data_IF_405655625361
#
_entry.id   IF_405655625361
#
_cell.length_a   1.000
_cell.length_b   1.000
_cell.length_c   1.000
_cell.angle_alpha   90.00
_cell.angle_beta   90.00
_cell.angle_gamma   90.00
#
_symmetry.space_group_name_H-M   'P 1'
#
loop_
_entity.id
_entity.type
_entity.pdbx_description
1 polymer ?
#
# COMPACT_ATOMS: atom_id res chain seq x y z
N UNK A 1 -0.37 -4.06 14.06
CA UNK A 1 0.39 -4.59 13.35
C UNK A 1 -0.63 -5.32 11.92
N UNK A 2 -0.63 -4.85 10.64
CA UNK A 2 -1.31 -6.21 10.01
C UNK A 2 -0.56 -7.30 9.97
N UNK A 3 -0.94 -8.52 10.03
CA UNK A 3 -0.53 -9.26 10.18
C UNK A 3 -0.02 -10.04 8.12
N UNK A 4 -0.80 -9.08 7.74
CA UNK A 4 -0.02 -8.99 5.95
C UNK A 4 1.10 -8.39 5.51
N UNK A 5 1.80 -7.92 6.41
CA UNK A 5 2.87 -7.33 6.21
C UNK A 5 3.94 -7.34 6.96
N UNK A 6 4.89 -8.05 6.67
CA UNK A 6 6.23 -8.22 7.67
C UNK A 6 7.47 -7.44 7.31
N UNK A 7 8.01 -7.09 8.45
CA UNK A 7 9.36 -6.31 8.08
C UNK A 7 10.38 -7.63 7.91
N UNK A 8 11.05 -7.27 7.09
CA UNK A 8 12.53 -8.31 6.98
C UNK A 8 13.95 -7.65 6.80
N UNK A 9 15.12 -8.03 7.25
CA UNK A 9 16.15 -7.67 7.01
C UNK A 9 16.89 -8.33 5.21
N UNK A 10 18.10 -7.72 5.20
CA UNK A 10 19.13 -8.08 4.09
C UNK A 10 19.26 -9.81 4.07
N UNK A 11 19.54 -10.55 5.41
CA UNK A 11 20.31 -11.59 5.46
C UNK A 11 18.66 -12.71 5.53
N UNK A 12 17.48 -12.40 5.18
CA UNK A 12 16.17 -13.22 4.98
C UNK A 12 15.64 -12.92 3.58
N UNK A 13 16.42 -11.57 2.82
CA UNK A 13 16.02 -11.53 1.24
C UNK A 13 16.30 -12.55 0.78
N UNK A 14 17.30 -13.28 0.58
CA UNK A 14 17.39 -14.56 0.07
C UNK A 14 16.68 -15.84 -0.27
N UNK A 15 16.01 -16.15 0.97
CA UNK A 15 14.97 -17.31 1.64
C UNK A 15 13.82 -16.43 0.53
N UNK A 16 13.66 -15.13 0.65
CA UNK A 16 12.21 -14.78 0.22
C UNK A 16 12.25 -14.50 -1.09
N UNK A 17 13.63 -14.89 -2.32
CA UNK A 17 13.31 -15.12 -3.85
C UNK A 17 13.33 -16.18 -4.20
N UNK A 18 13.41 -17.34 -3.08
CA UNK A 18 13.07 -18.95 -3.29
C UNK A 18 11.90 -19.16 -2.86
N UNK A 19 10.97 -17.94 -2.51
CA UNK A 19 9.94 -18.55 -2.27
C UNK A 19 8.80 -19.20 -3.16
N UNK A 20 8.05 -19.90 -3.45
CA UNK A 20 6.51 -20.16 -4.39
C UNK A 20 5.68 -19.19 -4.91
N UNK A 21 5.86 -17.97 -3.90
CA UNK A 21 5.15 -17.14 -3.98
C UNK A 21 5.54 -16.03 -4.55
N UNK A 22 4.55 -15.23 -5.51
CA UNK A 22 5.49 -13.56 -5.97
C UNK A 22 5.66 -12.79 -4.43
N UNK A 23 6.50 -11.88 -4.99
CA UNK A 23 6.74 -10.85 -3.63
C UNK A 23 6.50 -9.16 -4.06
N UNK A 24 6.19 -8.65 -3.10
CA UNK A 24 6.44 -7.29 -3.31
C UNK A 24 6.43 -6.66 -1.62
N UNK A 25 7.95 -5.80 -2.19
CA UNK A 25 8.93 -5.55 -1.22
C UNK A 25 9.05 -3.69 -1.81
N UNK A 26 8.67 -3.22 0.15
CA UNK A 26 8.69 -2.07 0.00
C UNK A 26 9.98 -1.33 1.12
N UNK A 27 11.31 -0.77 0.18
CA UNK A 27 12.06 -0.17 1.27
C UNK A 27 11.71 1.13 1.50
N UNK A 28 11.76 1.48 2.75
CA UNK A 28 11.43 2.69 3.49
C UNK A 28 12.42 3.43 4.21
N UNK A 29 12.24 4.31 4.72
CA UNK A 29 13.07 4.93 5.74
C UNK A 29 12.20 5.53 6.86
N UNK A 30 12.76 5.78 7.61
CA UNK A 30 12.58 6.52 8.73
C UNK A 30 12.54 8.27 8.48
N UNK A 31 11.75 9.22 8.88
CA UNK A 31 11.47 10.69 8.76
C UNK A 31 11.25 10.54 6.85
N UNK A 32 10.53 9.78 6.14
CA UNK A 32 9.97 9.90 5.29
C UNK A 32 7.81 9.99 5.08
N UNK A 33 8.11 11.55 5.00
CA UNK A 33 6.60 11.88 4.54
C UNK A 33 5.88 10.78 3.21
N UNK A 34 6.51 10.37 2.65
CA UNK A 34 6.42 9.50 1.15
C UNK A 34 5.95 8.27 2.11
N UNK A 35 6.90 7.80 2.09
CA UNK A 35 6.53 6.63 3.14
C UNK A 35 5.48 6.04 3.97
N UNK A 36 5.59 7.11 5.06
CA UNK A 36 3.96 7.17 5.61
C UNK A 36 3.13 7.11 5.40
N UNK A 37 2.77 8.01 4.14
CA UNK A 37 1.72 8.25 3.38
C UNK A 37 1.35 7.06 2.54
N UNK A 38 2.61 6.03 2.20
CA UNK A 38 2.56 4.89 1.29
C UNK A 38 1.93 3.57 2.20
N UNK A 39 2.08 3.88 3.80
CA UNK A 39 1.94 2.81 4.55
C UNK A 39 0.27 2.05 4.65
N UNK A 40 -0.66 3.02 5.12
CA UNK A 40 -2.18 2.15 4.91
C UNK A 40 -2.51 1.63 3.36
N UNK A 41 -2.01 2.24 2.47
CA UNK A 41 -1.93 2.39 0.98
C UNK A 41 -1.92 0.74 0.74
N UNK A 42 -0.37 0.45 0.97
CA UNK A 42 -0.05 -0.91 1.38
C UNK A 42 -0.41 -2.08 1.53
N UNK A 43 -0.63 -1.70 3.50
CA UNK A 43 -1.58 -2.28 4.42
C UNK A 43 -2.16 -2.97 3.72
N UNK A 44 -3.16 -1.57 2.65
CA UNK A 44 -4.62 -2.04 2.43
C UNK A 44 -4.39 -3.26 1.32
N UNK A 45 -3.61 -3.04 0.46
CA UNK A 45 -3.57 -3.80 -0.72
C UNK A 45 -2.99 -5.27 -0.18
N UNK A 46 -2.19 -4.98 0.25
CA UNK A 46 -1.50 -6.55 1.41
C UNK A 46 -2.57 -7.72 1.96
N UNK A 47 -3.56 -6.67 2.47
CA UNK A 47 -5.14 -7.14 2.64
C UNK A 47 -5.79 -8.13 2.02
N UNK A 48 -5.71 -7.64 0.45
CA UNK A 48 -6.63 -8.02 -0.36
C UNK A 48 -5.82 -9.36 -0.53
N UNK A 49 -4.33 -9.33 -1.25
CA UNK A 49 -3.88 -10.38 -2.08
C UNK A 49 -2.42 -10.84 -0.84
N UNK A 50 -2.29 -11.09 0.25
CA UNK A 50 -1.68 -11.89 0.94
C UNK A 50 -1.28 -13.62 0.87
N UNK A 51 -2.66 -13.71 0.69
CA UNK A 51 -2.78 -15.15 0.22
C UNK A 51 -1.94 -15.96 -0.75
N UNK A 52 -1.98 -15.02 -1.66
CA UNK A 52 -1.40 -15.43 -3.00
C UNK A 52 0.27 -14.57 -3.07
N UNK A 53 0.11 -13.36 -2.68
CA UNK A 53 1.56 -12.30 -2.97
C UNK A 53 2.07 -11.96 -1.55
N UNK A 54 3.43 -12.76 -0.97
CA UNK A 54 4.14 -11.88 0.21
C UNK A 54 4.35 -10.16 -0.04
N UNK A 55 3.90 -9.48 0.75
CA UNK A 55 3.96 -8.75 1.71
C UNK A 55 5.13 -8.18 2.17
N UNK A 56 6.54 -7.26 1.81
CA UNK A 56 7.34 -7.27 3.14
C UNK A 56 8.16 -5.76 3.09
N UNK A 57 8.62 -5.03 4.12
CA UNK A 57 8.75 -4.06 3.44
C UNK A 57 10.84 -4.23 4.29
N UNK A 58 11.40 -3.34 3.90
CA UNK A 58 12.73 -3.17 3.89
C UNK A 58 13.09 -1.99 4.69
N UNK A 59 13.63 -1.78 5.63
CA UNK A 59 14.23 -0.42 6.14
C UNK A 59 15.71 -0.43 5.60
N UNK A 60 15.25 0.12 4.53
CA UNK A 60 16.35 0.64 3.43
C UNK A 60 17.81 1.14 4.59
N UNK A 61 17.91 1.93 5.38
CA UNK A 61 18.89 2.78 6.04
C UNK A 61 20.04 1.29 7.07
N UNK A 62 19.13 0.58 7.35
CA UNK A 62 20.07 -0.95 7.95
C UNK A 62 20.28 -1.75 6.62
N UNK A 63 19.93 -1.45 6.13
CA UNK A 63 20.30 -2.59 4.49
C UNK A 63 20.60 -2.01 3.68
N UNK A 64 21.73 -1.37 3.83
CA UNK A 64 22.23 -0.39 2.28
C UNK A 64 22.59 -1.28 1.52
N UNK A 65 23.38 -2.75 1.47
CA UNK A 65 23.77 -3.06 1.05
C UNK A 65 23.23 -3.84 -0.09
N UNK A 66 22.11 -4.46 0.58
CA UNK A 66 21.17 -4.96 -0.40
C UNK A 66 20.33 -3.97 -1.30
N UNK A 67 20.33 -2.60 -0.67
CA UNK A 67 18.65 -1.36 -1.71
C UNK A 67 20.22 -0.97 -2.60
N UNK A 68 21.05 -1.12 -2.56
CA UNK A 68 22.75 -0.88 -3.75
C UNK A 68 22.39 -1.55 -4.51
N UNK A 69 22.77 -3.17 -4.15
CA UNK A 69 22.63 -4.10 -5.04
C UNK A 69 21.44 -4.29 -6.22
N UNK A 70 20.44 -4.13 -5.58
CA UNK A 70 18.95 -3.83 -6.11
C UNK A 70 18.55 -2.52 -6.99
N UNK A 71 20.01 -1.76 -6.64
CA UNK A 71 19.81 -0.19 -7.56
C UNK A 71 18.43 0.59 -6.52
N UNK A 72 17.91 0.35 -5.62
CA UNK A 72 17.30 1.10 -4.79
C UNK A 72 17.85 2.75 -4.19
N UNK A 73 17.97 3.81 -5.12
CA UNK A 73 18.51 4.75 -4.64
C UNK A 73 17.34 5.91 -3.75
N UNK A 74 16.22 5.61 -3.24
CA UNK A 74 15.51 6.56 -2.43
C UNK A 74 14.36 6.02 -2.04
N UNK A 75 13.56 6.38 -0.65
CA UNK A 75 12.21 5.63 -0.83
C UNK A 75 10.80 6.66 -0.39
N UNK A 76 10.22 5.99 -0.74
CA UNK A 76 9.60 4.76 -1.03
C UNK A 76 10.19 4.59 -1.74
N UNK A 77 10.42 2.60 -2.43
CA UNK A 77 10.40 2.11 -3.48
C UNK A 77 10.18 1.06 -3.46
N UNK A 78 9.38 0.67 -4.30
CA UNK A 78 8.48 -0.73 -4.37
C UNK A 78 8.85 -1.65 -5.34
N UNK A 79 9.58 -2.80 -4.89
CA UNK A 79 9.77 -3.77 -6.22
C UNK A 79 8.29 -4.84 -5.87
N UNK A 80 7.97 -5.68 -7.79
CA UNK A 80 7.31 -6.30 -7.77
C UNK A 80 7.80 -7.55 -8.48
N UNK A 81 8.27 -8.20 -7.38
CA UNK A 81 9.43 -9.69 -7.64
C UNK A 81 8.47 -11.20 -8.16
N UNK A 82 8.68 -11.69 -9.13
CA UNK A 82 8.06 -13.41 -9.15
C UNK A 82 9.49 -14.34 -9.93
N UNK A 83 9.02 -15.24 -9.18
CA UNK A 83 10.71 -16.01 -9.36
C UNK A 83 12.22 -15.99 -8.99
N UNK A 84 12.26 -14.66 -8.18
CA UNK A 84 13.36 -13.91 -7.77
C UNK A 84 13.98 -12.68 -8.99
N UNK A 85 12.87 -12.71 -10.17
CA UNK A 85 12.96 -11.44 -10.78
C UNK A 85 11.90 -10.20 -10.47
N UNK A 86 11.86 -8.95 -11.23
CA UNK A 86 11.64 -8.03 -10.95
C UNK A 86 10.69 -8.57 -12.47
N UNK A 87 9.16 -8.20 -12.67
CA UNK A 87 8.41 -8.43 -13.53
C UNK A 87 7.63 -7.40 -13.66
N UNK A 88 7.56 -6.25 -13.37
CA UNK A 88 6.66 -5.35 -12.93
C UNK A 88 7.42 -3.84 -13.07
N UNK A 89 7.66 -2.40 -13.55
CA UNK A 89 8.10 -1.47 -13.29
C UNK A 89 8.06 -1.20 -11.95
N UNK A 90 9.43 -0.87 -10.89
CA UNK A 90 9.46 -0.59 -9.47
C UNK A 90 8.82 1.20 -9.78
N UNK A 91 7.77 1.59 -8.66
CA UNK A 91 7.02 2.35 -8.63
C UNK A 91 8.27 3.34 -7.05
N UNK A 92 7.71 4.67 -7.43
CA UNK A 92 8.82 5.64 -6.15
C UNK A 92 8.24 6.48 -6.21
N UNK A 93 8.66 7.53 -4.86
CA UNK A 93 8.26 8.69 -4.46
C UNK A 93 6.85 8.74 -3.94
N UNK A 94 5.77 9.59 -4.61
CA UNK A 94 4.44 9.72 -4.46
C UNK A 94 3.62 8.62 -4.64
N UNK A 95 3.44 7.59 -4.11
CA UNK A 95 2.92 5.96 -5.08
C UNK A 95 1.87 5.83 -4.66
N UNK A 96 0.74 5.75 -5.55
CA UNK A 96 -0.60 5.85 -6.19
C UNK A 96 -1.24 4.29 -5.45
N UNK A 97 -2.74 4.02 -5.12
CA UNK A 97 -2.75 2.72 -4.64
C UNK A 97 -3.00 1.98 -5.96
N UNK A 98 -3.44 2.33 -6.89
CA UNK A 98 -3.68 1.82 -8.71
C UNK A 98 -2.08 1.89 -8.89
N UNK A 99 -0.93 2.18 -8.71
CA UNK A 99 0.06 2.01 -9.25
C UNK A 99 0.86 0.31 -8.44
N UNK A 100 0.29 0.36 -7.29
CA UNK A 100 0.28 -0.81 -6.51
C UNK A 100 -0.19 -1.94 -7.10
N UNK A 101 -1.67 -1.59 -7.56
CA UNK A 101 -2.02 -2.82 -7.68
C UNK A 101 -2.13 -3.27 -9.29
N UNK A 102 -1.52 -2.12 -10.28
CA UNK A 102 -0.79 -2.49 -11.60
C UNK A 102 -0.11 -3.22 -11.54
N UNK A 103 0.99 -2.90 -10.31
CA UNK A 103 2.30 -3.92 -10.14
C UNK A 103 2.37 -6.03 -9.74
N UNK A 104 0.91 -5.42 -8.70
CA UNK A 104 0.72 -6.67 -8.28
C UNK A 104 -0.23 -7.51 -9.62
N UNK A 105 -1.26 -7.33 -10.33
CA UNK A 105 -2.13 -7.34 -11.43
C UNK A 105 -1.18 -8.39 -12.70
N UNK A 106 0.56 -8.11 -12.36
CA UNK A 106 1.52 -8.88 -13.38
C UNK A 106 2.46 -10.20 -12.72
N UNK A 107 1.98 -9.76 -11.38
CA UNK A 107 2.62 -11.04 -10.63
C UNK A 107 1.67 -12.31 -10.54
N UNK A 108 -0.25 -11.85 -11.00
CA UNK A 108 -1.20 -13.48 -10.88
C UNK A 108 -1.67 -13.17 -12.19
N UNK A 109 -2.26 -14.74 -12.45
CA UNK A 109 -3.26 -14.74 -13.28
C UNK A 109 -4.59 -13.59 -13.32
N UNK A 110 -4.75 -13.18 -14.27
CA UNK A 110 -6.04 -12.04 -14.71
C UNK A 110 -7.25 -12.24 -14.01
N UNK A 111 -7.42 -13.37 -13.81
CA UNK A 111 -8.81 -14.16 -13.41
C UNK A 111 -8.67 -13.84 -11.61
N UNK A 112 -7.59 -14.12 -11.12
CA UNK A 112 -6.99 -14.34 -9.87
C UNK A 112 -7.07 -13.06 -9.09
N UNK A 113 -6.27 -12.39 -9.90
CA UNK A 113 -6.29 -10.94 -9.35
C UNK A 113 -7.54 -10.21 -9.18
N UNK A 114 -8.42 -10.22 -9.92
CA UNK A 114 -9.75 -9.75 -9.85
C UNK A 114 -10.86 -10.35 -9.56
N UNK A 115 -10.55 -11.33 -8.82
CA UNK A 115 -11.27 -11.81 -8.03
C UNK A 115 -10.87 -11.73 -6.00
N UNK A 116 -9.44 -11.30 -6.58
CA UNK A 116 -8.93 -10.41 -5.27
C UNK A 116 -9.20 -8.86 -4.95
N UNK A 117 -9.05 -8.51 -6.30
CA UNK A 117 -8.94 -6.58 -5.83
C UNK A 117 -10.87 -6.42 -5.38
N UNK A 118 -11.78 -7.72 -5.90
CA UNK A 118 -12.80 -7.13 -5.94
C UNK A 118 -13.41 -7.83 -4.10
N UNK A 119 -12.60 -8.41 -3.50
CA UNK A 119 -12.55 -9.30 -2.21
C UNK A 119 -12.83 -7.88 -1.12
N UNK A 120 -13.49 -7.00 -1.24
CA UNK A 120 -13.92 -6.01 -0.09
C UNK A 120 -15.02 -6.40 0.42
N UNK A 121 -14.71 -6.68 1.72
CA UNK A 121 -15.98 -7.13 3.30
C UNK A 121 -16.56 -5.90 2.78
N UNK A 122 -17.83 -5.77 2.69
CA UNK A 122 -19.09 -5.03 3.18
C UNK A 122 -19.18 -4.51 4.23
N UNK A 123 -18.62 -3.06 4.78
CA UNK A 123 -19.26 -2.71 5.77
C UNK A 123 -20.38 -1.78 5.81
N UNK A 124 -21.37 -1.90 6.58
CA UNK A 124 -22.29 -1.30 6.73
C UNK A 124 -21.87 -0.06 8.15
N UNK A 125 -22.56 1.22 8.00
CA UNK A 125 -22.00 2.05 8.86
C UNK A 125 -23.60 3.10 8.67
N UNK A 126 -24.07 3.08 10.03
CA UNK A 126 -25.37 3.73 9.80
C UNK A 126 -24.53 5.69 9.92
N UNK A 127 -25.30 6.48 9.58
CA UNK A 127 -25.18 8.04 9.84
C UNK A 127 -26.17 9.03 8.83
N UNK A 128 -26.07 9.88 9.92
CA UNK A 128 -26.97 11.09 9.48
C UNK A 128 -26.38 11.88 8.62
N UNK A 129 -25.28 11.65 8.05
CA UNK A 129 -24.26 12.77 6.77
C UNK A 129 -23.13 11.66 6.23
N UNK A 130 -23.50 11.37 4.69
CA UNK A 130 -21.85 10.93 4.09
C UNK A 130 -21.54 11.63 3.14
N UNK A 131 -20.07 12.34 3.65
CA UNK A 131 -19.46 13.15 2.68
C UNK A 131 -18.51 12.61 1.93
N UNK A 132 -18.77 12.56 0.63
CA UNK A 132 -17.92 12.26 -0.47
C UNK A 132 -16.76 13.06 -1.03
N UNK A 133 -15.44 12.73 -0.44
CA UNK A 133 -14.55 13.24 -0.47
C UNK A 133 -13.84 14.66 0.54
N UNK A 134 -12.60 14.04 0.49
CA UNK A 134 -11.92 14.55 2.14
C UNK A 134 -10.72 15.85 1.65
N UNK A 135 -11.18 16.64 0.46
CA UNK A 135 -10.96 17.80 0.31
C UNK A 135 -11.40 18.92 1.13
N UNK A 136 -10.76 20.24 0.44
CA UNK A 136 -11.29 21.45 1.35
C UNK A 136 -12.60 21.83 1.91
N UNK A 137 -13.57 21.36 0.73
CA UNK A 137 -14.80 21.48 0.84
C UNK A 137 -15.91 20.24 2.20
N UNK A 138 -15.17 18.89 1.58
CA UNK A 138 -15.54 18.19 2.21
C UNK A 138 -15.04 18.10 3.84
N UNK A 139 -14.03 18.59 4.41
CA UNK A 139 -13.22 18.63 5.26
C UNK A 139 -14.46 19.76 6.35
N UNK A 140 -14.40 21.16 5.60
CA UNK A 140 -15.45 21.92 5.89
C UNK A 140 -16.88 21.49 6.17
N UNK A 141 -17.35 20.91 5.10
CA UNK A 141 -18.82 20.45 5.65
C UNK A 141 -19.02 19.38 6.71
N UNK A 142 -18.03 18.38 7.08
CA UNK A 142 -17.62 17.85 8.37
C UNK A 142 -17.25 18.51 9.59
N UNK A 143 -16.81 19.67 9.54
CA UNK A 143 -16.77 20.23 10.65
C UNK A 143 -18.10 21.07 10.81
N UNK A 144 -18.83 21.57 10.11
CA UNK A 144 -20.42 21.72 10.12
C UNK A 144 -21.07 20.76 10.69
N UNK A 145 -20.90 19.62 10.35
CA UNK A 145 -22.08 18.45 10.44
C UNK A 145 -21.34 18.11 12.21
N UNK A 146 -20.14 18.18 12.41
CA UNK A 146 -19.67 17.78 13.70
C UNK A 146 -20.51 18.83 14.92
N UNK A 147 -20.20 20.14 14.20
CA UNK A 147 -20.61 21.36 15.32
C UNK A 147 -22.47 21.02 15.32
N UNK A 148 -23.05 20.76 14.37
CA UNK A 148 -24.94 19.95 14.80
C UNK A 148 -25.03 18.79 15.07
N UNK A 149 -23.61 18.24 15.71
CA UNK A 149 -23.79 16.84 16.06
C UNK A 149 -24.33 15.49 15.65
N UNK A 150 -24.50 16.00 14.16
CA UNK A 150 -24.68 14.76 13.32
C UNK A 150 -23.48 13.42 13.40
N UNK A 151 -23.69 12.64 13.60
CA UNK A 151 -22.99 11.39 13.02
C UNK A 151 -22.64 11.40 11.55
N UNK A 152 -21.72 11.42 11.29
CA UNK A 152 -21.03 11.73 9.97
C UNK A 152 -19.98 11.02 9.72
N UNK A 153 -19.84 10.24 8.21
CA UNK A 153 -19.10 9.49 7.54
C UNK A 153 -18.30 9.97 6.49
N UNK A 154 -17.32 10.19 6.80
CA UNK A 154 -16.49 10.65 5.39
C UNK A 154 -15.94 9.40 4.90
N UNK A 155 -15.79 9.30 3.39
CA UNK A 155 -15.41 7.97 2.28
C UNK A 155 -14.31 9.07 1.58
N UNK A 156 -12.82 9.14 1.83
CA UNK A 156 -11.46 9.46 0.50
C UNK A 156 -11.23 8.47 -0.17
N UNK A 157 -10.91 8.36 -1.65
CA UNK A 157 -9.89 7.68 -2.00
C UNK A 157 -8.69 7.62 -1.80
N UNK A 158 -8.26 8.80 -0.85
CA UNK A 158 -6.63 8.98 -0.07
C UNK A 158 -6.76 9.59 1.00
N UNK A 159 -5.42 9.13 1.65
CA UNK A 159 -5.94 10.17 2.77
C UNK A 159 -5.95 12.08 2.86
N UNK A 160 -6.59 12.29 3.09
CA UNK A 160 -7.19 13.86 3.14
C UNK A 160 -6.32 14.84 3.14
N UNK A 161 -6.33 15.58 2.52
CA UNK A 161 -5.56 16.31 1.80
C UNK A 161 -5.49 16.50 0.17
N UNK A 162 -6.50 16.04 -0.58
CA UNK A 162 -6.53 16.70 -2.13
C UNK A 162 -5.74 16.02 -3.21
N UNK A 163 -6.20 15.00 -3.82
CA UNK A 163 -5.21 14.86 -4.69
C UNK A 163 -4.75 15.89 -5.85
N UNK A 164 -3.55 16.91 -5.85
CA UNK A 164 -3.46 17.21 -6.74
C UNK A 164 -2.31 16.00 -7.97
#
# INVERSE_FOLDING_TARGET
MSEAVREITAAEFPALLNSKKPVVVDFYSSECPPCEALAPKYEAVAGLFHDDVEFVKVFRQQNRELANELGVKGSPTVLFLKDGKEVAPRVTSAIKRSELLAGVSELLPAQRFEALAHRATPTETDADVLILGAGPAGVTAGIYCAQARLKTVMVDLGLGGGSG
#
